data_IF_238121049821
#
_entry.id   IF_238121049821
#
_cell.length_a   1.000
_cell.length_b   1.000
_cell.length_c   1.000
_cell.angle_alpha   90.00
_cell.angle_beta   90.00
_cell.angle_gamma   90.00
#
_symmetry.space_group_name_H-M   'P 1'
#
loop_
_entity.id
_entity.type
_entity.pdbx_description
1 polymer ?
#
# COMPACT_ATOMS: atom_id res chain seq x y z
N UNK A 1 -7.20 -10.36 9.36
CA UNK A 1 -6.74 -9.36 10.21
C UNK A 1 -7.86 -8.43 10.35
N UNK A 2 -7.19 -7.60 11.58
CA UNK A 2 -8.19 -6.88 12.57
C UNK A 2 -7.63 -5.41 12.29
N UNK A 3 -8.81 -4.49 11.81
CA UNK A 3 -8.22 -3.13 11.51
C UNK A 3 -8.37 -2.04 12.48
N UNK A 4 -7.17 -1.66 12.42
CA UNK A 4 -6.24 -0.69 14.16
C UNK A 4 -7.35 0.69 13.99
N UNK A 5 -7.13 1.27 12.88
CA UNK A 5 -7.72 2.85 12.87
C UNK A 5 -7.58 2.96 11.54
N UNK A 6 -8.71 4.16 10.92
CA UNK A 6 -8.80 4.49 9.93
C UNK A 6 -8.59 6.33 9.87
N UNK A 7 -7.48 6.97 8.98
CA UNK A 7 -7.39 8.17 9.07
C UNK A 7 -7.91 9.16 7.50
N UNK A 8 -8.17 9.71 7.35
CA UNK A 8 -8.76 10.56 6.16
C UNK A 8 -7.77 11.81 6.09
N UNK A 9 -6.80 11.83 5.07
CA UNK A 9 -5.71 12.40 5.48
C UNK A 9 -6.00 13.45 3.67
N UNK A 10 -5.56 15.24 3.63
CA UNK A 10 -5.67 15.70 3.22
C UNK A 10 -4.35 15.63 2.04
N UNK A 11 -5.39 16.09 0.70
CA UNK A 11 -4.33 15.63 -0.20
C UNK A 11 -3.09 16.43 -0.67
N UNK A 12 -2.12 15.92 0.36
CA UNK A 12 -0.87 16.72 0.50
C UNK A 12 0.64 15.62 1.10
N UNK A 13 1.59 15.87 0.21
CA UNK A 13 2.69 14.74 0.41
C UNK A 13 2.98 14.86 1.66
N UNK A 14 3.30 15.88 2.00
CA UNK A 14 4.19 15.78 3.63
C UNK A 14 3.19 15.27 4.67
N UNK A 15 1.53 15.66 4.67
CA UNK A 15 0.64 15.27 4.99
C UNK A 15 0.03 13.81 5.13
N UNK A 16 0.51 13.28 3.75
CA UNK A 16 0.53 12.28 4.12
C UNK A 16 1.60 11.32 4.19
N UNK A 17 2.50 11.37 3.95
CA UNK A 17 3.91 10.85 4.57
C UNK A 17 3.76 10.96 6.10
N UNK A 18 3.74 12.08 6.76
CA UNK A 18 3.42 11.91 8.46
C UNK A 18 2.27 10.96 8.77
N UNK A 19 1.55 10.70 8.22
CA UNK A 19 0.64 9.06 8.03
C UNK A 19 1.00 8.45 8.11
N UNK A 20 1.40 8.41 7.32
CA UNK A 20 2.12 6.66 6.84
C UNK A 20 3.21 6.42 7.90
N UNK A 21 4.31 7.52 8.49
CA UNK A 21 5.14 7.41 9.43
C UNK A 21 4.52 7.14 10.56
N UNK A 22 3.51 7.61 10.97
CA UNK A 22 2.92 7.51 11.95
C UNK A 22 2.39 6.23 12.47
N UNK A 23 1.97 5.08 11.41
CA UNK A 23 1.42 4.22 11.51
C UNK A 23 2.22 3.10 11.47
N UNK A 24 3.49 3.44 10.40
CA UNK A 24 4.59 2.63 10.50
C UNK A 24 5.08 2.49 12.61
N UNK A 25 5.48 4.04 12.77
CA UNK A 25 5.96 3.95 14.18
C UNK A 25 5.02 3.02 14.93
N UNK A 26 3.71 3.34 14.63
CA UNK A 26 3.20 2.30 15.82
C UNK A 26 3.16 0.90 15.84
N UNK A 27 3.99 0.51 14.97
CA UNK A 27 4.52 -1.30 14.84
C UNK A 27 2.80 -1.76 14.43
N UNK A 28 2.29 -1.07 12.88
CA UNK A 28 1.20 -2.08 12.28
C UNK A 28 1.77 -2.94 11.48
N UNK A 29 0.93 -3.94 11.40
CA UNK A 29 1.30 -5.02 10.09
C UNK A 29 1.50 -4.46 8.90
N UNK A 30 0.17 -4.33 8.75
CA UNK A 30 -0.21 -3.78 7.13
C UNK A 30 -0.80 -2.53 7.34
N UNK A 31 -0.63 -1.92 6.23
CA UNK A 31 -0.73 0.08 6.12
C UNK A 31 -1.01 0.18 4.61
N UNK A 32 -2.18 0.67 4.73
CA UNK A 32 -2.75 0.75 3.10
C UNK A 32 -2.87 2.48 3.25
N UNK A 33 -3.14 2.81 2.01
CA UNK A 33 -3.21 4.11 1.58
C UNK A 33 -4.14 3.79 0.47
N UNK A 34 -5.38 4.84 0.35
CA UNK A 34 -6.15 4.11 -0.54
C UNK A 34 -6.57 5.87 -1.34
N UNK A 35 -6.42 5.98 -2.78
CA UNK A 35 -5.85 6.76 -3.44
C UNK A 35 -4.76 7.63 -3.93
N UNK A 36 -4.95 8.61 -4.58
CA UNK A 36 -3.67 9.76 -4.98
C UNK A 36 -2.66 8.75 -5.60
N UNK A 37 -2.61 7.81 -6.72
CA UNK A 37 -2.12 6.92 -7.18
C UNK A 37 -2.03 6.91 -8.44
N UNK A 38 -3.01 7.97 -9.45
CA UNK A 38 -3.25 8.17 -10.80
C UNK A 38 -2.42 8.66 -11.24
N UNK A 39 -2.31 9.28 -12.54
CA UNK A 39 -1.72 10.05 -13.11
C UNK A 39 -1.63 11.64 -12.90
N UNK A 40 -2.58 12.13 -12.74
CA UNK A 40 -2.90 13.08 -12.35
C UNK A 40 -1.75 14.34 -11.29
N UNK A 41 -1.52 15.20 -11.67
CA UNK A 41 -0.38 16.07 -10.95
C UNK A 41 -0.97 16.54 -9.17
N UNK A 42 -2.40 16.56 -9.22
CA UNK A 42 -2.92 16.12 -7.68
C UNK A 42 -2.74 14.87 -7.04
N UNK A 43 -2.08 13.37 -7.67
CA UNK A 43 -1.53 12.48 -6.77
C UNK A 43 -0.46 12.28 -6.08
N UNK A 44 -0.33 12.25 -5.09
CA UNK A 44 0.70 12.63 -4.31
C UNK A 44 1.33 11.37 -3.58
N UNK A 45 0.94 10.32 -3.62
CA UNK A 45 1.00 9.32 -2.38
C UNK A 45 2.51 8.48 -3.03
N UNK A 46 2.44 8.24 -4.21
CA UNK A 46 3.39 7.54 -4.25
C UNK A 46 4.96 8.08 -3.68
N UNK A 47 4.70 9.19 -3.75
CA UNK A 47 6.23 10.81 -3.86
C UNK A 47 6.02 10.24 -2.19
N UNK A 48 4.99 10.57 -1.68
CA UNK A 48 5.26 10.50 0.00
C UNK A 48 5.39 9.04 0.62
N UNK A 49 5.09 8.11 -0.39
CA UNK A 49 5.55 6.86 0.07
C UNK A 49 6.78 6.33 0.29
N UNK A 50 7.54 6.44 -1.11
CA UNK A 50 8.66 6.43 -1.89
C UNK A 50 9.93 6.34 -0.97
N UNK A 51 10.20 7.38 -0.17
CA UNK A 51 11.24 7.69 1.05
C UNK A 51 11.06 7.11 2.18
N UNK A 52 9.93 6.10 2.58
CA UNK A 52 9.74 5.29 4.25
C UNK A 52 9.91 4.25 3.43
N UNK A 53 9.90 3.67 2.18
CA UNK A 53 10.53 1.97 2.18
C UNK A 53 11.80 1.77 2.08
N UNK A 54 12.22 1.07 3.18
CA UNK A 54 13.04 0.14 3.17
C UNK A 54 13.89 -0.92 2.10
N UNK A 55 12.40 -1.68 1.88
CA UNK A 55 12.59 -2.62 0.76
C UNK A 55 11.41 -2.20 -0.18
N UNK A 56 11.79 -2.17 -1.56
CA UNK A 56 10.41 -2.46 -2.45
C UNK A 56 9.93 -3.62 -2.82
N UNK A 57 9.13 -3.74 -3.06
CA UNK A 57 8.22 -5.55 -3.38
C UNK A 57 7.55 -4.98 -4.78
N UNK A 58 8.33 -4.88 -5.62
CA UNK A 58 7.87 -4.00 -7.22
C UNK A 58 6.95 -5.83 -7.72
N UNK A 59 6.91 -6.46 -6.83
CA UNK A 59 6.16 -7.83 -7.73
C UNK A 59 4.75 -8.00 -7.32
N UNK A 60 4.91 -7.55 -5.44
CA UNK A 60 2.80 -7.05 -4.91
C UNK A 60 2.14 -6.29 -6.38
N UNK A 61 3.35 -5.02 -6.16
CA UNK A 61 2.52 -4.06 -6.83
C UNK A 61 1.93 -4.53 -8.42
N UNK A 62 3.14 -5.17 -9.31
CA UNK A 62 2.44 -5.87 -9.89
C UNK A 62 1.33 -6.94 -9.92
N UNK A 63 1.13 -7.37 -9.41
CA UNK A 63 -0.12 -8.20 -8.84
C UNK A 63 -1.21 -8.20 -8.87
N UNK A 64 -1.08 -6.79 -8.09
CA UNK A 64 -2.42 -5.90 -7.59
C UNK A 64 -2.72 -5.15 -9.31
N UNK A 65 -1.76 -4.66 -9.74
CA UNK A 65 -2.12 -3.70 -11.25
C UNK A 65 -2.92 -4.88 -11.88
N UNK A 66 -1.95 -6.02 -12.31
CA UNK A 66 -2.37 -6.98 -13.39
C UNK A 66 -3.89 -7.52 -12.88
N UNK A 67 -4.13 -7.88 -11.87
CA UNK A 67 -5.26 -8.10 -11.00
C UNK A 67 -6.64 -7.07 -11.14
N UNK A 68 -6.60 -6.15 -10.85
CA UNK A 68 -7.22 -4.96 -11.00
C UNK A 68 -7.30 -4.76 -12.59
N UNK A 69 -6.93 -4.81 -13.90
CA UNK A 69 -6.96 -5.00 -14.93
C UNK A 69 -7.78 -6.45 -15.36
N UNK A 70 -7.46 -7.47 -14.81
CA UNK A 70 -8.47 -8.43 -15.23
C UNK A 70 -9.90 -8.42 -14.54
N UNK A 71 -9.77 -7.37 -13.57
CA UNK A 71 -11.02 -7.87 -13.21
C UNK A 71 -11.92 -6.41 -13.45
N UNK A 72 -11.40 -5.87 -14.59
CA UNK A 72 -11.80 -4.45 -15.24
C UNK A 72 -11.87 -3.62 -14.50
N UNK A 73 -10.90 -3.26 -13.50
CA UNK A 73 -10.77 -1.73 -13.40
C UNK A 73 -9.35 -0.87 -14.49
N UNK A 74 -9.71 0.01 -14.88
CA UNK A 74 -8.58 0.30 -15.93
C UNK A 74 -7.91 1.22 -15.16
N UNK A 75 -8.24 1.68 -13.79
CA UNK A 75 -7.57 2.73 -12.95
C UNK A 75 -6.34 2.06 -12.45
N UNK A 76 -6.47 0.37 -11.81
CA UNK A 76 -5.69 -0.43 -11.46
C UNK A 76 -4.18 -0.01 -12.45
N UNK A 77 -4.49 -0.14 -13.89
CA UNK A 77 -3.37 -0.76 -15.03
C UNK A 77 -2.82 0.33 -15.19
N UNK A 78 -3.23 1.54 -14.50
CA UNK A 78 -2.32 3.18 -15.01
C UNK A 78 -1.86 3.15 -13.71
N UNK A 79 -2.35 2.37 -12.19
CA UNK A 79 -1.70 3.17 -11.10
C UNK A 79 0.20 3.39 -10.71
N UNK A 80 0.32 4.27 -9.73
CA UNK A 80 1.87 4.39 -9.99
C UNK A 80 1.92 3.88 -8.36
N UNK A 81 1.10 2.77 -7.92
CA UNK A 81 1.36 3.13 -6.22
C UNK A 81 2.18 1.44 -5.75
N UNK A 82 2.64 1.91 -5.10
CA UNK A 82 4.02 1.19 -4.25
C UNK A 82 3.39 0.32 -3.28
N UNK A 83 4.26 -0.80 -3.38
CA UNK A 83 4.19 -1.74 -2.09
C UNK A 83 5.77 -1.89 -1.63
N UNK A 84 5.86 -2.14 -0.25
CA UNK A 84 7.25 -2.58 0.39
C UNK A 84 7.03 -2.45 1.92
N UNK A 85 8.81 -2.65 2.27
CA UNK A 85 8.60 -2.74 3.72
C UNK A 85 8.89 -1.58 4.07
N UNK A 86 8.38 -0.82 4.99
CA UNK A 86 8.92 0.23 6.15
C UNK A 86 8.95 -0.54 7.21
N UNK A 87 10.30 -0.35 8.01
CA UNK A 87 10.33 -1.05 9.45
C UNK A 87 10.27 -2.50 9.26
N UNK A 88 8.99 -2.74 10.23
CA UNK A 88 8.67 -4.05 10.25
C UNK A 88 6.99 -4.10 9.98
N UNK A 89 6.74 -3.08 8.91
CA UNK A 89 5.47 -2.70 8.49
C UNK A 89 5.25 -3.05 6.93
N UNK A 90 3.99 -3.91 6.32
CA UNK A 90 3.99 -3.69 4.95
C UNK A 90 3.07 -2.22 4.25
N UNK A 91 3.29 -1.92 3.68
CA UNK A 91 2.86 -0.82 3.20
C UNK A 91 2.10 -1.19 1.45
N UNK A 92 1.11 -0.43 1.47
CA UNK A 92 0.60 -1.00 0.00
C UNK A 92 -0.15 0.43 -0.63
N UNK A 93 -0.13 0.84 -1.43
CA UNK A 93 -1.01 1.89 -2.00
C UNK A 93 -1.99 1.02 -3.01
N UNK A 94 -2.97 1.52 -2.64
CA UNK A 94 -3.97 1.10 -3.64
C UNK A 94 -5.12 2.50 -4.17
N UNK A 95 -5.31 2.22 -5.86
CA UNK A 95 -6.21 3.14 -6.32
C UNK A 95 -7.91 3.48 -5.47
N UNK A 96 -7.83 4.57 -5.55
CA UNK A 96 -9.71 4.36 -4.60
C UNK A 96 -11.09 3.92 -5.49
N UNK A 97 -10.79 3.63 -6.67
CA UNK A 97 -11.83 2.84 -7.65
C UNK A 97 -12.62 1.91 -6.48
N UNK A 98 -13.80 1.41 -6.41
CA UNK A 98 -14.73 0.54 -5.87
C UNK A 98 -13.86 -0.96 -6.30
N UNK A 99 -13.97 -0.80 -7.63
CA UNK A 99 -13.30 -2.05 -8.25
C UNK A 99 -11.87 -2.67 -7.47
N UNK A 100 -11.10 -1.38 -8.20
CA UNK A 100 -9.51 -1.67 -7.57
C UNK A 100 -9.27 -1.68 -6.30
N UNK A 101 -10.37 -1.52 -4.54
CA UNK A 101 -10.38 -1.66 -4.25
C UNK A 101 -10.86 -2.94 -3.65
N UNK A 102 -11.53 -3.79 -3.90
CA UNK A 102 -12.21 -4.75 -3.87
C UNK A 102 -11.04 -5.83 -4.58
N UNK A 103 -10.85 -5.50 -5.40
CA UNK A 103 -9.96 -6.80 -6.00
C UNK A 103 -8.37 -6.61 -5.53
N UNK A 104 -7.97 -5.57 -5.34
CA UNK A 104 -6.60 -4.98 -4.83
C UNK A 104 -6.30 -5.92 -3.13
N UNK A 105 -7.79 -5.76 -2.42
CA UNK A 105 -7.77 -6.10 -1.46
C UNK A 105 -7.59 -8.02 -1.27
N UNK A 106 -8.67 -8.63 -2.54
CA UNK A 106 -8.38 -9.77 -2.96
C UNK A 106 -7.15 -10.38 -2.84
N UNK A 107 -6.65 -9.83 -3.70
CA UNK A 107 -4.90 -10.17 -3.98
C UNK A 107 -4.21 -9.66 -2.93
N UNK A 108 -4.31 -8.90 -2.19
CA UNK A 108 -2.81 -8.31 -1.35
C UNK A 108 -3.14 -9.19 -0.01
N UNK A 109 -4.38 -9.48 0.54
CA UNK A 109 -4.39 -9.99 1.74
C UNK A 109 -3.53 -11.48 1.90
N UNK A 110 -3.64 -12.81 0.63
CA UNK A 110 -2.95 -13.12 1.12
C UNK A 110 -1.36 -13.43 1.27
N UNK A 111 -1.18 -12.42 0.34
CA UNK A 111 0.37 -11.84 -0.05
C UNK A 111 1.10 -10.83 1.24
N UNK A 112 0.12 -10.36 2.06
CA UNK A 112 0.45 -9.41 2.54
C UNK A 112 0.56 -10.93 4.13
N UNK A 113 0.19 -11.52 4.06
CA UNK A 113 -0.15 -12.61 5.00
C UNK A 113 1.55 -12.91 5.33
N UNK A 114 1.85 -13.67 4.05
CA UNK A 114 3.34 -14.47 3.56
C UNK A 114 4.27 -13.51 4.17
N UNK A 115 4.01 -12.16 3.54
CA UNK A 115 5.07 -11.17 4.07
C UNK A 115 5.36 -10.82 5.53
N UNK A 116 4.46 -10.59 5.85
CA UNK A 116 3.81 -10.55 7.76
C UNK A 116 4.73 -11.62 8.21
N UNK A 117 4.10 -12.94 8.07
CA UNK A 117 4.90 -14.31 8.42
C UNK A 117 6.82 -14.05 8.06
N UNK A 118 6.71 -14.09 6.75
CA UNK A 118 8.25 -13.91 7.00
C UNK A 118 9.03 -13.04 7.72
N UNK A 119 8.35 -11.55 7.79
CA UNK A 119 9.02 -10.99 8.99
C UNK A 119 9.40 -11.18 10.35
N UNK A 120 8.40 -11.81 10.71
CA UNK A 120 8.50 -12.13 12.02
C UNK A 120 8.94 -13.58 12.10
N UNK A 121 9.18 -14.51 10.85
CA UNK A 121 10.55 -15.52 11.68
C UNK A 121 11.73 -14.96 11.75
N UNK A 122 11.79 -13.80 10.89
CA UNK A 122 13.20 -13.01 10.83
C UNK A 122 13.58 -12.81 12.46
N UNK A 123 12.95 -12.78 13.48
CA UNK A 123 13.29 -12.45 14.43
C UNK A 123 13.68 -13.83 15.03
N UNK A 124 13.40 -15.30 14.56
CA UNK A 124 13.84 -16.49 15.52
C UNK A 124 14.99 -16.95 15.41
N UNK A 125 15.54 -16.13 13.54
CA UNK A 125 17.28 -16.06 13.37
C UNK A 125 17.86 -15.04 14.23
#
# INVERSE_FOLDING_TARGET
FYVDGVVIVPNDEEQIRKAIETGVVGGVDLLLTIGGVGLSPRHHTPEATLPLIDRALPGIAEALRSSGQSAGAQDACVSRGIVGISGSTLVANLSNSRAAVRDGMATLLPLARYVINELSSLDIY
#
